data_IF_726508940460
#
_entry.id   IF_726508940460
#
_cell.length_a   1.000
_cell.length_b   1.000
_cell.length_c   1.000
_cell.angle_alpha   90.00
_cell.angle_beta   90.00
_cell.angle_gamma   90.00
#
_symmetry.space_group_name_H-M   'P 1'
#
loop_
_entity.id
_entity.type
_entity.pdbx_description
1 polymer ?
#
# COMPACT_ATOMS: atom_id res chain seq x y z
N UNK A 1 -32.52 36.39 33.51
CA UNK A 1 -32.52 35.75 32.67
C UNK A 1 -31.09 35.50 31.34
N UNK A 2 -30.43 34.02 32.13
CA UNK A 2 -28.89 33.96 31.56
C UNK A 2 -29.40 33.42 30.78
N UNK A 3 -29.13 33.69 29.34
CA UNK A 3 -29.18 32.16 27.96
C UNK A 3 -28.03 31.26 28.76
N UNK A 4 -28.15 29.93 28.47
CA UNK A 4 -27.20 29.14 28.29
C UNK A 4 -26.22 29.35 27.04
N UNK A 5 -25.49 29.42 26.68
CA UNK A 5 -25.05 29.01 25.33
C UNK A 5 -25.10 27.70 25.23
N UNK A 6 -25.69 27.32 23.38
CA UNK A 6 -25.66 25.77 23.20
C UNK A 6 -24.29 25.17 23.44
N UNK A 7 -24.39 23.50 24.27
CA UNK A 7 -23.59 22.64 24.07
C UNK A 7 -23.15 22.66 22.22
N UNK A 8 -22.07 22.80 22.02
CA UNK A 8 -21.80 22.40 20.73
C UNK A 8 -21.13 20.83 21.11
N UNK A 9 -22.57 19.85 20.91
CA UNK A 9 -22.32 18.25 20.55
C UNK A 9 -22.14 18.61 19.06
N UNK A 10 -20.78 17.53 18.72
CA UNK A 10 -20.45 17.80 17.01
C UNK A 10 -19.48 18.33 17.08
N UNK A 11 -18.59 17.48 17.23
CA UNK A 11 -17.83 16.36 15.67
C UNK A 11 -16.53 15.58 16.55
N UNK A 12 -16.88 14.38 16.71
CA UNK A 12 -15.42 13.32 17.02
C UNK A 12 -14.97 13.42 15.61
N UNK A 13 -14.61 13.79 15.13
CA UNK A 13 -13.77 14.15 13.75
C UNK A 13 -12.53 13.63 13.83
N UNK A 14 -12.14 12.48 15.03
CA UNK A 14 -10.86 12.16 14.69
C UNK A 14 -10.20 12.01 13.19
N UNK A 15 -9.24 12.62 13.05
CA UNK A 15 -8.76 12.80 11.51
C UNK A 15 -8.59 11.24 11.11
N UNK A 16 -9.31 11.35 10.37
CA UNK A 16 -9.13 9.88 9.46
C UNK A 16 -7.82 9.62 8.88
N UNK A 17 -6.56 9.37 9.63
CA UNK A 17 -5.54 9.16 8.79
C UNK A 17 -5.88 8.51 7.52
N UNK A 18 -5.78 9.26 6.24
CA UNK A 18 -5.21 8.56 5.31
C UNK A 18 -3.91 7.99 5.15
N UNK A 19 -3.90 6.76 5.19
CA UNK A 19 -2.69 5.88 4.62
C UNK A 19 -2.37 5.48 3.26
N UNK A 20 -1.17 5.34 2.83
CA UNK A 20 -0.76 5.34 1.27
C UNK A 20 -0.15 4.55 1.30
N UNK A 21 0.39 3.59 0.55
CA UNK A 21 1.33 3.04 -0.15
C UNK A 21 1.51 1.81 0.83
N UNK A 22 3.08 1.45 1.49
CA UNK A 22 3.59 0.46 2.43
C UNK A 22 2.62 0.40 3.88
N UNK A 23 2.31 2.01 4.18
CA UNK A 23 1.49 2.30 5.28
C UNK A 23 -0.05 2.01 5.03
N UNK A 24 -0.81 2.02 4.01
CA UNK A 24 -2.18 0.83 3.44
C UNK A 24 -2.38 -0.27 3.36
N UNK A 25 -0.87 -0.53 3.20
CA UNK A 25 -0.15 -2.20 2.77
C UNK A 25 -0.50 -2.91 4.36
N UNK A 26 0.35 -1.97 5.32
CA UNK A 26 0.51 -2.92 7.08
C UNK A 26 -0.80 -3.06 7.38
N UNK A 27 -1.65 -1.69 7.53
CA UNK A 27 -2.94 -1.60 8.06
C UNK A 27 -4.08 -2.70 7.13
N UNK A 28 -4.09 -2.91 6.44
CA UNK A 28 -4.80 -4.21 5.26
C UNK A 28 -4.57 -5.63 5.91
N UNK A 29 -2.93 -5.38 6.02
CA UNK A 29 -2.29 -6.79 6.96
C UNK A 29 -2.37 -7.20 8.49
N UNK A 30 -2.91 -6.00 8.65
CA UNK A 30 -3.18 -6.25 10.26
C UNK A 30 -4.38 -6.87 10.42
N UNK A 31 -5.55 -6.32 9.67
CA UNK A 31 -6.56 -7.28 9.65
C UNK A 31 -6.49 -8.31 9.48
N UNK A 32 -5.78 -9.30 9.08
CA UNK A 32 -5.33 -10.43 8.35
C UNK A 32 -4.79 -11.34 9.58
N UNK A 33 -4.63 -12.44 9.77
CA UNK A 33 -3.89 -13.50 10.82
C UNK A 33 -2.24 -14.18 10.01
N UNK A 34 -1.52 -13.63 9.61
CA UNK A 34 -0.56 -14.92 9.07
C UNK A 34 0.27 -15.86 9.78
N UNK A 35 -0.13 -16.58 9.40
CA UNK A 35 1.17 -17.78 9.87
C UNK A 35 2.43 -17.62 8.79
N UNK A 36 3.55 -17.30 9.61
CA UNK A 36 4.88 -17.73 8.49
C UNK A 36 5.01 -18.88 8.58
N UNK A 37 6.42 -19.20 7.67
CA UNK A 37 5.92 -18.44 6.17
C UNK A 37 5.01 -18.73 5.34
N UNK A 38 4.44 -17.74 4.85
CA UNK A 38 3.68 -17.83 3.91
C UNK A 38 3.90 -16.80 2.63
N UNK A 39 3.00 -18.21 1.44
CA UNK A 39 2.99 -17.94 -0.21
C UNK A 39 2.48 -16.76 -0.45
N UNK A 40 2.79 -15.53 -1.60
CA UNK A 40 2.13 -14.71 -2.13
C UNK A 40 0.51 -15.05 -2.69
N UNK A 41 -0.05 -16.14 -2.45
CA UNK A 41 -1.70 -16.77 -3.13
C UNK A 41 -2.33 -16.86 -1.83
N UNK A 42 -1.51 -17.51 -0.52
CA UNK A 42 -2.20 -17.09 0.69
C UNK A 42 -2.76 -15.78 0.91
N UNK A 43 -1.60 -14.75 0.63
CA UNK A 43 -2.16 -13.21 1.04
C UNK A 43 -2.94 -12.97 0.20
N UNK A 44 -2.90 -13.07 -0.52
CA UNK A 44 -4.26 -12.63 -1.57
C UNK A 44 -5.23 -13.16 -1.31
N UNK A 45 -5.62 -14.58 -0.88
CA UNK A 45 -6.53 -15.31 -0.58
C UNK A 45 -7.20 -14.81 0.92
N UNK A 46 -6.31 -14.69 1.48
CA UNK A 46 -6.80 -14.45 3.13
C UNK A 46 -7.23 -12.77 3.06
N UNK A 47 -6.41 -11.92 2.55
CA UNK A 47 -6.69 -10.33 2.62
C UNK A 47 -8.07 -10.20 1.12
N UNK A 48 -8.03 -10.73 0.49
CA UNK A 48 -9.38 -10.60 -0.65
C UNK A 48 -8.81 -9.51 -1.57
N UNK A 49 -7.61 -9.20 -1.90
CA UNK A 49 -6.98 -8.65 -2.93
C UNK A 49 -7.61 -7.42 -2.92
N UNK A 50 -7.14 -6.42 -1.66
CA UNK A 50 -7.64 -5.29 -1.94
C UNK A 50 -7.02 -4.30 -2.39
N UNK A 51 -7.41 -3.22 -3.11
CA UNK A 51 -7.27 -1.96 -3.45
C UNK A 51 -6.30 -1.25 -2.94
N UNK A 52 -4.71 -1.29 -2.89
CA UNK A 52 -4.39 -0.57 -2.15
C UNK A 52 -4.56 0.81 -2.77
N UNK A 53 -4.63 1.91 -2.15
CA UNK A 53 -3.90 3.32 -2.39
C UNK A 53 -2.55 3.92 -2.54
N UNK A 54 -2.26 4.49 -3.33
CA UNK A 54 -0.44 4.40 -4.16
C UNK A 54 -0.55 5.91 -3.61
N UNK A 55 -1.10 7.16 -3.44
CA UNK A 55 -1.13 8.01 -3.80
C UNK A 55 -2.44 9.20 -3.51
N UNK A 56 -2.25 10.58 -2.97
CA UNK A 56 -3.32 11.52 -2.81
C UNK A 56 -4.18 11.41 -4.17
N UNK A 57 -3.78 11.18 -5.70
CA UNK A 57 -4.27 11.70 -6.42
C UNK A 57 -5.33 10.29 -7.11
N UNK A 58 -5.24 9.37 -6.14
CA UNK A 58 -6.61 8.44 -5.69
C UNK A 58 -6.29 7.12 -6.48
N UNK A 59 -5.12 6.90 -6.42
CA UNK A 59 -4.55 5.94 -7.60
C UNK A 59 -4.56 4.52 -6.79
N UNK A 60 -5.13 3.24 -7.15
CA UNK A 60 -5.11 2.31 -6.29
C UNK A 60 -4.16 1.47 -7.01
N UNK A 61 -3.27 0.37 -6.85
CA UNK A 61 -2.62 -0.97 -6.84
C UNK A 61 -3.31 -1.79 -5.77
N UNK A 62 -3.94 -3.04 -6.60
CA UNK A 62 -4.45 -4.18 -6.19
C UNK A 62 -3.32 -4.77 -5.77
N UNK A 63 -3.53 -5.43 -4.28
CA UNK A 63 -2.32 -6.50 -3.58
C UNK A 63 -1.91 -7.46 -4.26
N UNK A 64 -2.92 -8.36 -5.32
CA UNK A 64 -2.03 -9.28 -6.25
C UNK A 64 -1.40 -8.90 -7.29
N UNK A 65 -1.70 -7.95 -7.60
CA UNK A 65 -0.95 -7.40 -8.45
C UNK A 65 0.47 -6.61 -8.37
N UNK A 66 0.41 -6.01 -6.85
CA UNK A 66 1.93 -5.78 -6.14
C UNK A 66 2.79 -6.75 -6.41
N UNK A 67 2.02 -7.81 -5.40
CA UNK A 67 2.75 -9.33 -5.50
C UNK A 67 3.19 -9.80 -6.96
N UNK A 68 2.69 -9.82 -7.74
CA UNK A 68 3.38 -10.46 -9.05
C UNK A 68 4.46 -9.79 -9.52
N UNK A 69 4.36 -8.36 -8.97
CA UNK A 69 5.82 -7.54 -9.14
C UNK A 69 6.96 -7.88 -8.60
N UNK A 70 6.68 -8.93 -7.54
CA UNK A 70 8.25 -9.30 -6.92
C UNK A 70 8.38 -10.45 -7.36
N UNK A 71 9.68 -10.83 -6.90
CA UNK A 71 10.23 -11.78 -7.29
C UNK A 71 10.52 -13.25 -6.61
N UNK A 72 10.07 -12.47 -5.53
CA UNK A 72 9.70 -13.57 -4.21
C UNK A 72 8.24 -14.36 -4.21
N UNK A 73 8.50 -15.40 -3.70
CA UNK A 73 7.10 -16.42 -3.67
C UNK A 73 6.24 -16.63 -2.80
N UNK A 74 7.69 -16.65 -1.42
CA UNK A 74 6.87 -16.61 -0.05
C UNK A 74 8.13 -15.73 0.63
N UNK A 75 7.45 -15.38 1.91
CA UNK A 75 7.65 -14.36 2.63
C UNK A 75 7.85 -15.38 4.24
N UNK A 76 8.98 -14.44 4.99
CA UNK A 76 9.83 -15.69 5.90
C UNK A 76 8.58 -14.57 7.32
N UNK A 77 8.65 -13.46 6.85
CA UNK A 77 7.94 -12.90 8.26
C UNK A 77 7.11 -11.53 7.66
N UNK A 78 6.11 -10.90 8.25
CA UNK A 78 5.52 -9.57 7.90
C UNK A 78 6.58 -8.23 7.09
N UNK A 79 7.77 -8.13 8.07
CA UNK A 79 8.54 -7.38 7.44
C UNK A 79 9.36 -7.76 6.36
N UNK A 80 9.85 -8.84 5.87
CA UNK A 80 10.41 -9.51 4.79
C UNK A 80 9.23 -9.37 3.29
N UNK A 81 7.80 -9.74 3.72
CA UNK A 81 6.85 -8.98 2.66
C UNK A 81 6.88 -8.04 2.31
N UNK A 82 6.50 -7.05 3.37
CA UNK A 82 6.89 -5.50 3.11
C UNK A 82 7.61 -4.67 2.74
N UNK A 83 8.91 -5.17 2.95
CA UNK A 83 10.09 -5.24 2.13
C UNK A 83 10.29 -5.88 1.10
N UNK A 84 9.56 -6.29 0.50
CA UNK A 84 9.37 -6.76 -1.36
C UNK A 84 8.45 -5.68 -2.05
N UNK A 85 6.96 -5.69 -1.01
CA UNK A 85 6.00 -4.37 -1.44
C UNK A 85 7.00 -3.20 -1.52
N UNK A 86 7.36 -2.35 -0.90
CA UNK A 86 7.85 -1.27 -0.76
C UNK A 86 8.64 -0.81 -2.41
N UNK A 87 9.28 -1.09 -2.54
CA UNK A 87 10.15 -0.99 -3.79
C UNK A 87 8.68 -0.82 -5.14
N UNK A 88 7.73 -2.28 -4.95
CA UNK A 88 6.60 -2.14 -6.20
C UNK A 88 5.65 -0.65 -5.57
N UNK A 89 5.63 -0.03 -4.54
CA UNK A 89 4.61 0.64 -4.43
C UNK A 89 5.65 2.22 -4.44
N UNK A 90 6.61 2.49 -4.39
CA UNK A 90 7.99 3.22 -4.78
C UNK A 90 7.74 3.58 -6.13
N UNK A 91 7.48 2.67 -6.94
CA UNK A 91 7.76 2.86 -8.71
C UNK A 91 6.34 3.25 -8.74
N UNK A 92 5.29 2.31 -7.99
CA UNK A 92 3.84 2.80 -8.98
C UNK A 92 3.21 4.41 -8.35
N UNK A 93 4.16 4.37 -7.70
CA UNK A 93 4.06 6.00 -7.15
C UNK A 93 4.88 7.01 -8.14
N UNK A 94 5.80 6.52 -8.46
CA UNK A 94 6.68 7.44 -9.49
C UNK A 94 6.25 7.33 -10.84
N UNK A 95 5.20 6.38 -11.38
CA UNK A 95 5.58 5.89 -12.56
C UNK A 95 4.10 7.13 -13.11
N UNK A 96 3.61 6.69 -12.05
CA UNK A 96 2.00 8.23 -12.44
C UNK A 96 2.16 9.51 -12.35
N UNK A 97 3.30 10.03 -11.62
CA UNK A 97 3.56 11.40 -11.66
C UNK A 97 4.67 12.04 -12.95
N UNK A 98 5.08 10.99 -13.85
CA UNK A 98 5.60 11.80 -15.06
C UNK A 98 6.92 11.15 -15.47
N UNK A 99 7.00 9.70 -14.06
CA UNK A 99 8.39 8.90 -14.77
C UNK A 99 8.09 8.07 -15.14
N UNK A 100 8.57 7.95 -16.74
CA UNK A 100 8.97 6.67 -17.59
C UNK A 100 10.28 7.07 -17.54
N UNK A 101 11.15 7.38 -16.36
CA UNK A 101 12.49 7.36 -16.70
C UNK A 101 13.22 6.33 -15.83
N UNK A 102 13.47 4.97 -16.14
CA UNK A 102 14.40 4.40 -15.43
C UNK A 102 14.94 3.17 -16.40
N UNK A 103 14.10 2.48 -17.25
CA UNK A 103 14.44 1.30 -17.61
C UNK A 103 15.30 1.77 -19.51
N UNK A 104 14.77 2.40 -20.02
CA UNK A 104 15.05 2.43 -21.18
C UNK A 104 16.95 3.05 -21.24
N UNK A 105 17.52 3.31 -20.18
CA UNK A 105 19.00 3.38 -20.55
C UNK A 105 20.02 2.48 -20.59
N UNK A 106 19.86 0.79 -19.89
CA UNK A 106 20.54 0.05 -19.83
C UNK A 106 21.09 -0.71 -20.75
N UNK A 107 20.48 -0.85 -21.90
CA UNK A 107 20.13 -1.93 -22.86
C UNK A 107 20.56 -1.08 -24.08
N UNK A 108 21.25 -0.03 -24.28
CA UNK A 108 21.91 0.21 -25.71
C UNK A 108 23.29 0.29 -25.17
N UNK A 109 24.18 -0.70 -25.68
CA UNK A 109 25.88 -0.78 -25.54
C UNK A 109 25.78 0.43 -26.91
N UNK A 110 27.39 1.40 -26.78
CA UNK A 110 27.56 2.37 -27.54
C UNK A 110 28.39 1.62 -28.28
N UNK A 111 28.41 1.04 -29.57
CA UNK A 111 29.08 1.04 -30.61
C UNK A 111 29.62 1.95 -31.28
#
# INVERSE_FOLDING_TARGET
MAARPPANDDTDDEPTVVTFGIAAVEEFLDGADFSYPVDRQTVVDTTGDPEIPVDTSGRTLALSKALERTEQRRYESRRDLLNALHPVFEDARQSGSGGIVGFVRSLIPSF
#
